data_IF_527815250118
#
_entry.id   IF_527815250118
#
_cell.length_a   1.000
_cell.length_b   1.000
_cell.length_c   1.000
_cell.angle_alpha   90.00
_cell.angle_beta   90.00
_cell.angle_gamma   90.00
#
_symmetry.space_group_name_H-M   'P 1'
#
loop_
_entity.id
_entity.type
_entity.pdbx_description
1 polymer ?
#
# COMPACT_ATOMS: atom_id res chain seq x y z
N UNK A 1 12.29 16.61 3.34
CA UNK A 1 11.07 16.55 4.52
C UNK A 1 10.97 15.42 4.25
N UNK A 2 10.47 14.69 4.27
CA UNK A 2 11.49 13.17 5.90
C UNK A 2 11.06 11.93 5.68
N UNK A 3 12.13 10.91 5.69
CA UNK A 3 12.10 10.11 5.15
C UNK A 3 11.66 8.83 6.40
N UNK A 4 11.20 9.79 7.53
CA UNK A 4 10.26 9.35 9.19
C UNK A 4 8.91 9.32 8.86
N UNK A 5 8.37 10.11 7.78
CA UNK A 5 6.85 10.27 7.66
C UNK A 5 6.52 9.07 6.83
N UNK A 6 7.13 8.26 5.59
CA UNK A 6 6.68 7.50 5.03
C UNK A 6 6.65 6.38 5.86
N UNK A 7 7.13 5.83 6.57
CA UNK A 7 6.98 4.52 7.77
C UNK A 7 5.50 4.65 8.78
N UNK A 8 5.47 5.80 9.08
CA UNK A 8 4.04 5.43 9.28
C UNK A 8 2.58 5.81 9.14
N UNK A 9 2.95 6.92 7.46
CA UNK A 9 1.75 6.64 6.80
C UNK A 9 1.67 5.26 5.98
N UNK A 10 2.70 4.37 6.03
CA UNK A 10 2.56 3.15 5.43
C UNK A 10 1.62 2.12 5.93
N UNK A 11 1.72 2.02 7.29
CA UNK A 11 1.12 1.15 7.87
C UNK A 11 -0.86 1.43 7.75
N UNK A 12 -1.15 2.79 7.85
CA UNK A 12 -2.20 3.37 7.60
C UNK A 12 -2.57 3.35 6.06
N UNK A 13 -1.88 3.22 5.05
CA UNK A 13 -1.81 2.76 3.75
C UNK A 13 -2.44 1.57 3.35
N UNK A 14 -1.36 0.73 3.85
CA UNK A 14 -2.17 -0.56 4.04
C UNK A 14 -2.96 -0.99 4.57
N UNK A 15 -3.78 -0.47 5.26
CA UNK A 15 -5.05 -0.62 6.10
C UNK A 15 -6.08 -0.01 5.74
N UNK A 16 -6.06 1.23 4.88
CA UNK A 16 -7.08 1.75 4.08
C UNK A 16 -6.98 0.69 2.45
N UNK A 17 -5.59 0.37 1.82
CA UNK A 17 -6.13 -0.52 1.15
C UNK A 17 -6.80 -1.94 1.24
N UNK A 18 -5.96 -2.65 2.42
CA UNK A 18 -7.06 -3.90 2.43
C UNK A 18 -8.34 -3.39 2.76
N UNK A 19 -8.45 -2.67 3.44
CA UNK A 19 -10.24 -2.05 3.68
C UNK A 19 -11.17 -1.43 2.11
N UNK A 20 -10.17 -1.18 1.42
CA UNK A 20 -11.27 -0.74 0.16
C UNK A 20 -11.14 -1.74 -0.91
N UNK A 21 -9.67 -2.88 -0.64
CA UNK A 21 -9.89 -3.91 -1.72
C UNK A 21 -10.21 -5.02 -0.82
N UNK A 22 -10.89 -5.55 -0.77
CA UNK A 22 -10.92 -7.05 -0.43
C UNK A 22 -10.42 -8.46 -1.15
N UNK A 23 -9.67 -8.14 -2.28
CA UNK A 23 -8.79 -8.77 -3.10
C UNK A 23 -7.15 -8.97 -2.51
N UNK A 24 -6.76 -7.78 -1.74
CA UNK A 24 -5.78 -7.82 -0.61
C UNK A 24 -5.85 -8.53 0.77
N UNK A 25 -4.88 -9.63 0.76
CA UNK A 25 -5.06 -10.29 2.31
C UNK A 25 -4.20 -9.92 2.87
N UNK A 26 -3.31 -10.02 3.97
CA UNK A 26 -2.71 -10.52 5.29
C UNK A 26 -0.85 -10.33 4.46
N UNK A 27 -1.31 -11.26 3.64
CA UNK A 27 0.24 -12.09 3.07
C UNK A 27 0.61 -11.18 2.00
N UNK A 28 -0.32 -10.21 1.29
CA UNK A 28 0.12 -9.62 0.39
C UNK A 28 0.46 -8.24 0.47
N UNK A 29 0.28 -7.83 2.01
CA UNK A 29 0.13 -6.82 3.42
C UNK A 29 1.61 -6.78 3.90
N UNK A 30 1.76 -7.84 4.35
CA UNK A 30 2.94 -8.80 4.84
C UNK A 30 4.80 -8.63 4.04
N UNK A 31 5.67 -7.48 4.43
CA UNK A 31 6.96 -7.63 3.88
C UNK A 31 8.12 -7.68 4.79
N UNK A 32 9.07 -7.70 4.62
CA UNK A 32 10.09 -7.12 5.56
C UNK A 32 10.97 -5.95 5.57
N UNK A 33 10.99 -5.48 6.45
CA UNK A 33 11.79 -4.08 6.42
C UNK A 33 12.29 -3.51 5.71
N UNK A 34 12.16 -2.64 4.92
CA UNK A 34 13.38 -2.01 3.60
C UNK A 34 12.21 -2.78 2.23
N UNK A 35 11.78 -3.64 2.14
CA UNK A 35 11.03 -4.18 1.20
C UNK A 35 9.81 -3.76 0.68
N UNK A 36 9.29 -2.33 1.18
CA UNK A 36 8.52 -1.41 0.42
C UNK A 36 7.93 -0.92 -1.15
N UNK A 37 8.64 -1.37 -1.40
CA UNK A 37 8.98 -1.19 -2.98
C UNK A 37 8.41 -2.40 -3.44
N UNK A 38 8.62 -4.08 -3.37
CA UNK A 38 8.81 -4.67 -3.76
C UNK A 38 6.89 -5.08 -3.33
N UNK A 39 6.48 -4.71 -2.49
CA UNK A 39 5.32 -4.85 -1.65
C UNK A 39 4.34 -4.03 -2.79
N UNK A 40 4.62 -3.04 -2.89
CA UNK A 40 4.08 -2.01 -3.81
C UNK A 40 4.05 -2.26 -5.09
N UNK A 41 5.13 -2.96 -5.77
CA UNK A 41 4.73 -3.58 -7.12
C UNK A 41 3.75 -4.45 -7.36
N UNK A 42 4.35 -5.56 -6.27
CA UNK A 42 3.07 -6.67 -5.90
C UNK A 42 1.61 -6.17 -5.85
N UNK A 43 1.08 -5.29 -5.54
CA UNK A 43 -0.13 -4.60 -4.82
C UNK A 43 -0.54 -3.93 -6.22
N UNK A 44 0.23 -3.69 -7.16
CA UNK A 44 0.00 -2.44 -8.64
C UNK A 44 -0.62 -3.69 -9.37
N UNK A 45 0.35 -5.05 -9.18
CA UNK A 45 0.37 -6.26 -9.90
C UNK A 45 -1.01 -6.30 -9.76
N UNK A 46 -1.50 -7.20 -8.39
CA UNK A 46 -2.34 -8.01 -7.81
C UNK A 46 -3.81 -7.42 -8.07
N UNK A 47 -3.75 -5.75 -7.80
CA UNK A 47 -5.31 -5.19 -7.97
C UNK A 47 -4.82 -4.64 -9.38
N UNK A 48 -4.08 -5.26 -10.44
CA UNK A 48 -4.10 -4.55 -11.81
C UNK A 48 -4.28 -2.83 -11.83
N UNK A 49 -3.84 -2.03 -10.53
CA UNK A 49 -4.40 -0.72 -10.46
C UNK A 49 -3.25 0.15 -10.65
N UNK A 50 -2.72 1.20 -11.70
CA UNK A 50 -1.95 2.02 -11.37
C UNK A 50 -1.35 2.44 -10.15
N UNK A 51 -0.30 3.07 -9.58
CA UNK A 51 0.24 4.28 -8.64
C UNK A 51 -0.89 4.92 -8.78
N UNK A 52 -1.87 5.74 -9.16
CA UNK A 52 -2.43 7.27 -9.34
C UNK A 52 -4.01 6.45 -8.80
N UNK A 53 -4.38 5.66 -9.41
CA UNK A 53 -5.28 4.63 -8.46
C UNK A 53 -5.22 4.72 -7.08
N UNK A 54 -4.53 4.04 -6.94
CA UNK A 54 -3.46 3.50 -4.99
C UNK A 54 -3.66 4.95 -4.52
N UNK A 55 -2.88 5.95 -5.13
CA UNK A 55 -3.19 7.05 -4.33
C UNK A 55 -4.73 8.25 -4.42
N UNK A 56 -5.85 7.40 -5.34
CA UNK A 56 -6.82 8.25 -5.17
C UNK A 56 -7.41 7.62 -4.11
N UNK A 57 -7.54 6.13 -4.12
CA UNK A 57 -8.04 5.29 -2.62
C UNK A 57 -7.43 5.33 -1.03
N UNK A 58 -6.19 6.47 -1.14
CA UNK A 58 -5.26 7.19 -0.26
C UNK A 58 -5.42 8.30 0.35
N UNK A 59 -5.63 9.11 -0.71
CA UNK A 59 -5.95 10.33 -0.53
C UNK A 59 -7.32 10.76 -0.42
N UNK A 60 -8.18 9.52 -0.42
CA UNK A 60 -9.88 9.36 -0.21
C UNK A 60 -9.62 9.75 1.49
N UNK A 61 -10.79 10.77 2.10
CA UNK A 61 -10.40 10.71 3.14
C UNK A 61 -11.49 10.22 3.81
#
# INVERSE_FOLDING_TARGET
MNKTEAKGTWNEQKAKLKKKFATLTDNDLMYAEGKQEEMYAKIQKKLGKSKAELDKVLSEK
#
